data_IF_441156407375
#
_entry.id   IF_441156407375
#
_cell.length_a   1.000
_cell.length_b   1.000
_cell.length_c   1.000
_cell.angle_alpha   90.00
_cell.angle_beta   90.00
_cell.angle_gamma   90.00
#
_symmetry.space_group_name_H-M   'P 1'
#
loop_
_entity.id
_entity.type
_entity.pdbx_description
1 polymer ?
#
# COMPACT_ATOMS: atom_id res chain seq x y z
N UNK A 1 9.35 3.93 3.40
CA UNK A 1 9.37 4.25 4.87
C UNK A 1 9.39 2.82 5.39
N UNK A 2 10.28 2.98 6.55
CA UNK A 2 10.43 2.01 7.64
C UNK A 2 9.34 1.36 8.64
N UNK A 3 9.21 -0.12 8.19
CA UNK A 3 8.39 -0.15 9.20
C UNK A 3 8.72 -0.92 10.76
N UNK A 4 7.70 -0.35 11.26
CA UNK A 4 8.16 -0.95 12.41
C UNK A 4 6.99 -1.47 13.34
N UNK A 5 6.86 -2.31 13.91
CA UNK A 5 5.81 -3.92 14.27
C UNK A 5 6.45 -3.93 15.73
N UNK A 6 5.53 -4.09 17.10
CA UNK A 6 6.06 -4.20 17.96
C UNK A 6 7.11 -3.96 18.32
N UNK A 7 7.25 -2.20 18.77
CA UNK A 7 9.07 -1.11 18.59
C UNK A 7 10.21 -2.00 17.77
N UNK A 8 9.92 -3.53 17.18
CA UNK A 8 10.82 -3.89 16.02
C UNK A 8 10.82 -3.01 15.08
N UNK A 9 11.87 -2.30 14.81
CA UNK A 9 12.65 -1.65 12.89
C UNK A 9 12.95 -3.05 12.42
N UNK A 10 11.75 -3.61 11.04
CA UNK A 10 11.97 -4.36 10.49
C UNK A 10 13.07 -3.76 9.05
N UNK A 11 14.03 -4.43 8.81
CA UNK A 11 14.94 -4.27 7.36
C UNK A 11 14.17 -4.55 5.92
N UNK A 12 12.97 -3.98 6.39
CA UNK A 12 12.06 -3.75 5.21
C UNK A 12 11.80 -2.34 4.88
N UNK A 13 11.42 -2.22 3.68
CA UNK A 13 11.01 -0.87 3.27
C UNK A 13 9.64 -1.10 2.37
N UNK A 14 8.24 -0.51 2.63
CA UNK A 14 7.37 -0.46 1.96
C UNK A 14 7.33 1.02 0.71
N UNK A 15 7.20 0.97 -0.26
CA UNK A 15 7.10 2.26 -0.93
C UNK A 15 5.59 2.40 -1.33
N UNK A 16 4.77 3.36 -1.13
CA UNK A 16 3.57 3.84 -1.69
C UNK A 16 3.70 4.48 -2.82
N UNK A 17 2.81 4.28 -3.84
CA UNK A 17 2.32 4.61 -5.24
C UNK A 17 2.05 6.32 -4.81
N UNK A 18 0.70 6.38 -3.65
CA UNK A 18 0.17 7.86 -3.56
C UNK A 18 -0.66 8.16 -1.64
N UNK A 19 0.15 9.15 -1.29
CA UNK A 19 -0.28 9.42 -0.25
C UNK A 19 -0.98 10.69 -0.30
N UNK A 20 -2.01 10.14 -0.05
CA UNK A 20 -2.98 11.79 -0.22
C UNK A 20 -3.63 12.31 0.75
N UNK A 21 -3.45 13.71 1.20
CA UNK A 21 -3.63 14.48 2.27
C UNK A 21 -3.29 13.64 3.61
N UNK A 22 -2.22 12.68 3.75
CA UNK A 22 -2.21 12.12 5.02
C UNK A 22 -3.16 11.51 5.52
N UNK A 23 -4.25 10.91 4.57
CA UNK A 23 -5.20 9.92 5.16
C UNK A 23 -5.51 8.85 4.30
N UNK A 24 -5.61 9.21 2.90
CA UNK A 24 -6.05 8.13 1.80
C UNK A 24 -4.36 7.75 1.41
N UNK A 25 -4.18 5.88 1.67
CA UNK A 25 -3.71 5.20 0.41
C UNK A 25 -4.24 4.71 -0.77
N UNK A 26 -3.05 5.21 -1.65
CA UNK A 26 -3.80 4.77 -3.16
C UNK A 26 -2.04 3.86 -3.59
N UNK A 27 -2.90 2.51 -3.94
CA UNK A 27 -1.90 1.74 -4.84
C UNK A 27 -2.64 1.46 -5.82
N UNK A 28 -1.66 1.91 -7.59
CA UNK A 28 -1.86 1.50 -8.55
C UNK A 28 -2.04 0.49 -8.92
N UNK A 29 -2.98 -0.94 -9.35
CA UNK A 29 -2.41 -1.96 -10.16
C UNK A 29 -2.71 -2.04 -11.61
N UNK A 30 -1.91 -2.21 -12.30
CA UNK A 30 -2.57 -2.43 -14.13
C UNK A 30 -2.69 -4.25 -13.68
N UNK A 31 -4.41 -3.81 -14.05
CA UNK A 31 -4.51 -5.93 -14.57
C UNK A 31 -5.83 -5.79 -16.01
N UNK A 32 -4.98 -7.03 -16.65
CA UNK A 32 -6.21 -7.19 -18.20
C UNK A 32 -7.54 -7.22 -17.75
N UNK A 33 -8.25 -7.51 -16.66
CA UNK A 33 -9.52 -7.50 -16.81
C UNK A 33 -9.95 -7.29 -15.27
N UNK A 34 -10.98 -6.42 -14.62
CA UNK A 34 -11.23 -6.65 -13.37
C UNK A 34 -11.79 -7.62 -12.56
N UNK A 35 -11.45 -8.54 -12.18
CA UNK A 35 -12.31 -9.41 -11.43
C UNK A 35 -13.06 -9.42 -9.97
N UNK A 36 -14.25 -9.60 -9.76
CA UNK A 36 -15.00 -9.37 -8.70
C UNK A 36 -14.25 -9.14 -7.23
N UNK A 37 -13.09 -10.04 -6.80
CA UNK A 37 -12.47 -9.47 -5.78
C UNK A 37 -11.52 -7.92 -5.67
N UNK A 38 -11.95 -7.42 -6.88
CA UNK A 38 -11.41 -6.12 -6.99
C UNK A 38 -12.98 -5.04 -7.05
N UNK A 39 -13.87 -5.38 -6.36
CA UNK A 39 -14.93 -4.12 -6.51
C UNK A 39 -15.33 -4.63 -4.70
N UNK A 40 -15.61 -3.54 -4.54
CA UNK A 40 -16.00 -2.94 -3.01
C UNK A 40 -17.24 -3.42 -2.84
#
# INVERSE_FOLDING_TARGET
MPLIYDEVKLDVGYRLDFLIEKKFVLEIKSVETLNDVHLA
#
